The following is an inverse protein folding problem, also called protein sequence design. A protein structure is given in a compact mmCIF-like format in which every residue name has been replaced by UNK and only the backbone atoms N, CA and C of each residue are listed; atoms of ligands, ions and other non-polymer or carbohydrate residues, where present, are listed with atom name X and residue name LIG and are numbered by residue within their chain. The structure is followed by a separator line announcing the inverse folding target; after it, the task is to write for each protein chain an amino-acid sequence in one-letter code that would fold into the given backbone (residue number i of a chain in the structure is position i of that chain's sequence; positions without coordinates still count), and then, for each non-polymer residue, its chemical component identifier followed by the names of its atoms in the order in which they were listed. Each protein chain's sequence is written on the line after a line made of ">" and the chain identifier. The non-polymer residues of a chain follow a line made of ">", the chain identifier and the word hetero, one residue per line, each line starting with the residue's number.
data_IF_575539906166
#
_entry.id   IF_575539906166
#
_cell.length_a   1.000
_cell.length_b   1.000
_cell.length_c   1.000
_cell.angle_alpha   90.00
_cell.angle_beta   90.00
_cell.angle_gamma   90.00
#
_symmetry.space_group_name_H-M   'P 1'
#
loop_
_entity.id
_entity.type
_entity.pdbx_description
1 polymer ?
#
# COMPACT_ATOMS: atom_id res chain seq x y z
N UNK A 1 11.90 -11.47 -23.72
CA UNK A 1 13.35 -11.36 -22.90
C UNK A 1 12.33 -11.17 -21.64
N UNK A 2 12.65 -10.68 -20.38
CA UNK A 2 11.94 -10.93 -19.23
C UNK A 2 12.62 -9.34 -18.81
N UNK A 3 11.82 -8.57 -18.06
CA UNK A 3 12.27 -7.44 -17.62
C UNK A 3 12.30 -8.00 -16.23
N UNK A 4 13.19 -7.60 -15.20
CA UNK A 4 12.98 -7.92 -13.82
C UNK A 4 13.30 -6.37 -13.21
N UNK A 5 12.31 -5.87 -12.17
CA UNK A 5 12.57 -4.68 -11.96
C UNK A 5 13.05 -4.85 -10.30
N UNK A 6 13.99 -4.78 -9.53
CA UNK A 6 13.76 -5.32 -8.16
C UNK A 6 13.14 -3.98 -7.42
N UNK A 7 11.93 -4.25 -7.08
CA UNK A 7 11.42 -3.57 -5.51
C UNK A 7 12.13 -3.97 -4.20
N UNK A 8 12.96 -3.55 -3.50
CA UNK A 8 13.81 -3.73 -2.75
C UNK A 8 12.02 -3.69 -0.99
N UNK A 9 11.34 -4.67 -0.87
CA UNK A 9 10.97 -4.24 -0.19
C UNK A 9 11.56 -4.19 1.74
N UNK A 10 10.96 -3.28 2.19
CA UNK A 10 11.23 -3.65 3.26
C UNK A 10 11.36 -5.02 4.27
N UNK A 11 12.52 -5.25 4.59
CA UNK A 11 12.97 -6.70 5.28
C UNK A 11 11.44 -7.23 5.97
N UNK A 12 10.91 -8.61 6.01
CA UNK A 12 10.66 -9.27 7.02
C UNK A 12 10.54 -9.26 8.05
N UNK A 13 9.25 -8.78 8.96
CA UNK A 13 9.74 -9.14 11.06
C UNK A 13 8.87 -10.13 11.24
N UNK A 14 9.40 -10.22 12.62
CA UNK A 14 8.95 -10.61 13.58
C UNK A 14 8.03 -9.80 14.74
N UNK A 15 6.76 -9.95 15.13
CA UNK A 15 5.57 -9.35 15.79
C UNK A 15 6.13 -9.90 17.29
N UNK A 16 6.01 -8.70 18.42
CA UNK A 16 6.43 -9.62 19.91
C UNK A 16 5.55 -10.73 20.19
N UNK A 17 4.85 -11.30 19.51
CA UNK A 17 4.04 -12.53 19.49
C UNK A 17 4.47 -13.50 18.91
N UNK A 18 5.60 -13.44 18.09
CA UNK A 18 6.15 -14.44 17.32
C UNK A 18 5.22 -14.26 15.64
N UNK A 19 4.50 -13.47 15.52
CA UNK A 19 4.03 -13.65 13.93
C UNK A 19 5.11 -13.46 12.38
N UNK A 20 5.11 -13.95 11.94
CA UNK A 20 5.91 -13.16 11.05
C UNK A 20 5.25 -12.49 10.39
N UNK A 21 5.48 -11.26 9.46
CA UNK A 21 5.09 -11.02 8.76
C UNK A 21 6.25 -10.02 7.13
N UNK A 22 5.26 -9.93 6.07
CA UNK A 22 6.07 -9.31 5.10
C UNK A 22 5.55 -8.24 4.17
N UNK A 23 6.33 -7.83 3.54
CA UNK A 23 5.48 -7.01 2.32
C UNK A 23 5.01 -7.44 1.31
N UNK A 24 3.66 -7.45 0.98
CA UNK A 24 3.43 -8.04 -0.37
C UNK A 24 3.26 -6.79 -1.53
N UNK A 25 3.46 -6.29 -2.75
CA UNK A 25 3.24 -5.88 -3.57
C UNK A 25 1.14 -5.71 -4.17
N UNK A 26 0.56 -4.92 -3.93
CA UNK A 26 -0.70 -4.79 -4.38
C UNK A 26 -0.61 -4.82 -6.37
N UNK A 27 -1.71 -4.42 -6.62
CA UNK A 27 -1.60 -4.64 -8.11
C UNK A 27 -0.62 -3.32 -8.73
N UNK A 28 -0.46 -3.68 -9.96
CA UNK A 28 0.65 -2.39 -10.78
C UNK A 28 -0.07 -2.24 -12.19
N UNK A 29 -0.18 -1.37 -12.61
CA UNK A 29 -0.36 -1.40 -14.02
C UNK A 29 1.03 -0.83 -15.00
N UNK A 30 0.76 -1.36 -16.65
CA UNK A 30 1.64 -1.23 -17.14
C UNK A 30 1.52 -1.25 -18.40
N UNK A 31 1.84 -0.08 -18.56
CA UNK A 31 1.86 0.80 -20.36
C UNK A 31 2.94 1.57 -20.88
N UNK A 32 2.85 1.67 -22.15
CA UNK A 32 3.34 3.33 -22.44
C UNK A 32 2.42 4.70 -22.50
N UNK A 33 2.95 5.15 -21.22
CA UNK A 33 2.16 6.12 -20.85
C UNK A 33 2.61 7.62 -21.19
N UNK A 34 3.60 7.70 -21.39
CA UNK A 34 4.10 9.16 -21.94
C UNK A 34 4.60 8.96 -23.30
N UNK A 35 4.05 8.05 -24.03
CA UNK A 35 4.02 7.81 -25.53
C UNK A 35 5.52 7.58 -26.12
N UNK A 36 6.49 7.04 -25.94
CA UNK A 36 7.89 7.21 -26.05
C UNK A 36 7.90 5.29 -26.85
N UNK A 37 7.26 4.89 -26.70
CA UNK A 37 7.15 2.99 -27.03
C UNK A 37 7.14 2.52 -26.35
N UNK A 38 7.84 3.16 -24.96
CA UNK A 38 8.14 1.65 -24.00
C UNK A 38 7.23 1.99 -22.80
N UNK A 39 6.85 1.18 -22.15
CA UNK A 39 6.39 0.83 -21.02
C UNK A 39 6.94 1.15 -19.34
N UNK A 40 5.75 1.73 -18.78
CA UNK A 40 6.06 2.35 -17.41
C UNK A 40 5.14 1.45 -16.84
N UNK A 41 5.58 1.47 -15.37
CA UNK A 41 4.78 0.41 -14.61
C UNK A 41 4.59 1.45 -13.64
N UNK A 42 3.16 1.53 -13.47
CA UNK A 42 2.81 2.18 -12.37
C UNK A 42 2.26 1.56 -10.99
N UNK A 43 1.96 1.78 -9.72
CA UNK A 43 1.48 0.88 -8.22
C UNK A 43 1.67 1.75 -7.13
N UNK A 44 1.55 1.31 -5.89
CA UNK A 44 1.06 2.06 -4.72
C UNK A 44 2.48 1.81 -4.46
N UNK A 45 3.29 2.53 -3.75
CA UNK A 45 4.00 2.41 -2.73
C UNK A 45 3.63 3.43 -1.41
N UNK A 46 4.98 3.27 -0.80
CA UNK A 46 5.15 3.94 0.74
C UNK A 46 6.45 4.20 1.32
N UNK A 47 6.54 4.96 2.30
CA UNK A 47 8.25 4.88 2.88
C UNK A 47 9.37 4.28 2.81
N UNK A 48 10.21 4.36 2.73
CA UNK A 48 10.87 3.73 2.63
C UNK A 48 11.36 2.38 0.87
N UNK A 49 10.14 2.76 0.43
CA UNK A 49 10.03 1.95 -1.49
C UNK A 49 11.11 2.52 -1.83
N UNK A 50 12.18 1.33 -2.34
CA UNK A 50 13.87 1.87 -2.87
C UNK A 50 13.59 1.57 -4.54
N UNK A 51 13.54 2.75 -5.47
CA UNK A 51 13.55 1.95 -6.66
C UNK A 51 14.94 1.57 -7.40
N UNK A 52 14.75 1.12 -8.71
CA UNK A 52 15.67 1.03 -9.28
C UNK A 52 17.02 0.98 -9.38
N UNK A 53 16.42 2.62 -8.95
CA UNK A 53 18.04 3.33 -9.26
C UNK A 53 18.70 3.38 -7.83
N UNK A 54 18.51 2.93 -7.00
CA UNK A 54 18.97 2.63 -5.67
C UNK A 54 18.03 3.63 -4.39
N UNK A 55 17.16 4.83 -5.46
CA UNK A 55 16.74 5.59 -4.44
C UNK A 55 15.84 5.56 -3.69
N UNK A 56 15.82 6.17 -2.13
CA UNK A 56 14.49 6.13 -1.30
C UNK A 56 13.36 6.88 -1.45
N UNK A 57 12.02 6.81 -1.69
CA UNK A 57 10.86 7.13 -2.01
C UNK A 57 10.37 7.51 -0.31
N UNK A 58 9.88 8.42 -0.27
CA UNK A 58 9.18 9.30 1.11
C UNK A 58 10.57 9.63 1.71
N UNK A 59 10.26 9.10 3.62
CA UNK A 59 11.24 8.86 4.39
C UNK A 59 11.72 7.30 4.58
N UNK A 60 13.33 7.28 4.46
CA UNK A 60 14.03 5.79 4.40
C UNK A 60 13.69 5.33 5.46
N UNK A 61 13.70 6.35 6.41
CA UNK A 61 14.23 5.84 8.24
C UNK A 61 12.25 5.70 8.59
N UNK A 62 11.41 6.08 8.22
CA UNK A 62 10.18 5.88 8.89
C UNK A 62 9.77 4.47 8.70
N UNK A 63 8.84 4.17 9.99
CA UNK A 63 8.48 2.88 10.70
C UNK A 63 7.07 3.27 10.97
N UNK A 64 6.27 2.55 10.33
CA UNK A 64 4.82 2.61 10.42
C UNK A 64 4.46 1.36 11.07
N UNK A 65 4.51 0.50 10.97
CA UNK A 65 4.18 -0.69 11.06
C UNK A 65 3.40 -0.74 12.91
N UNK A 66 2.25 -1.11 12.73
CA UNK A 66 1.51 -1.31 14.01
C UNK A 66 2.26 -2.04 15.26
N UNK A 67 2.52 -1.90 16.39
CA UNK A 67 3.02 -2.50 17.30
C UNK A 67 1.74 -2.42 18.69
N UNK A 68 2.07 -3.78 19.53
CA UNK A 68 0.95 -4.19 20.52
C UNK A 68 0.69 -3.00 20.95
N UNK A 69 -0.79 -2.89 20.99
CA UNK A 69 -1.51 -1.97 22.18
C UNK A 69 -0.92 -0.25 21.33
N UNK A 70 -0.43 -0.04 20.92
CA UNK A 70 -0.31 1.43 20.03
C UNK A 70 -1.76 2.09 19.69
N UNK A 71 -2.69 1.35 18.82
CA UNK A 71 -3.90 1.36 18.57
C UNK A 71 -4.77 0.34 19.07
N UNK A 72 -6.08 0.77 20.02
CA UNK A 72 -6.93 0.06 20.35
C UNK A 72 -7.87 -0.30 19.62
N UNK A 73 -8.40 -1.27 19.48
CA UNK A 73 -9.03 -2.26 18.50
C UNK A 73 -10.44 -2.16 18.13
N UNK A 74 -10.81 -1.40 17.45
CA UNK A 74 -12.51 -1.51 17.48
C UNK A 74 -13.04 -2.50 17.38
N UNK A 75 -14.58 -2.81 18.03
CA UNK A 75 -14.88 -3.56 18.11
C UNK A 75 -15.76 -4.76 17.56
N UNK A 76 -15.46 -3.97 16.22
CA UNK A 76 -16.75 -4.78 14.98
C UNK A 76 -15.94 -4.98 13.89
N UNK A 77 -14.35 -5.42 14.10
CA UNK A 77 -13.68 -5.19 13.22
C UNK A 77 -13.08 -6.53 12.14
N UNK A 78 -13.67 -7.86 13.06
CA UNK A 78 -13.19 -9.07 12.77
C UNK A 78 -12.49 -9.62 13.24
N UNK A 79 -12.02 -8.86 14.81
CA UNK A 79 -11.05 -9.71 15.56
C UNK A 79 -11.72 -11.13 15.93
N UNK A 80 -10.34 -11.96 15.64
CA UNK A 80 -10.72 -13.18 15.57
C UNK A 80 -10.52 -13.43 17.82
N UNK A 81 -11.83 -13.77 17.94
CA UNK A 81 -12.09 -13.48 19.87
C UNK A 81 -11.13 -15.05 19.75
N UNK A 82 -10.38 -15.37 20.79
CA UNK A 82 -9.86 -16.29 21.44
C UNK A 82 -10.22 -16.68 22.36
N UNK A 83 -9.89 -18.29 22.63
CA UNK A 83 -11.16 -18.82 23.44
C UNK A 83 -10.85 -18.60 25.26
N UNK A 84 -9.80 -17.53 25.36
CA UNK A 84 -9.30 -16.81 26.92
C UNK A 84 -10.22 -15.42 27.11
N UNK A 85 -11.63 -15.71 25.52
CA UNK A 85 -11.71 -14.10 25.94
C UNK A 85 -10.93 -12.84 24.89
N UNK A 86 -9.95 -13.05 24.83
CA UNK A 86 -8.97 -11.61 24.13
C UNK A 86 -9.21 -11.68 22.82
N UNK A 87 -9.12 -10.56 22.27
CA UNK A 87 -9.55 -10.37 20.73
C UNK A 87 -8.14 -10.36 20.04
N UNK A 88 -7.71 -10.76 19.27
CA UNK A 88 -6.31 -11.02 18.57
C UNK A 88 -6.80 -9.67 17.27
N UNK A 89 -6.31 -8.57 17.85
CA UNK A 89 -6.53 -7.97 15.67
C UNK A 89 -5.28 -8.40 15.12
N UNK A 90 -4.91 -8.74 14.39
CA UNK A 90 -4.23 -9.39 13.47
C UNK A 90 -3.61 -7.66 12.97
N UNK A 91 -3.19 -7.02 14.00
CA UNK A 91 -2.90 -5.42 13.44
C UNK A 91 -1.43 -5.48 14.10
N UNK A 92 -0.93 -6.21 14.40
CA UNK A 92 0.25 -6.01 14.49
C UNK A 92 1.33 -6.31 13.31
N UNK A 93 1.91 -5.65 12.77
CA UNK A 93 2.90 -5.75 11.93
C UNK A 93 2.61 -5.23 10.83
N UNK A 94 0.64 -4.82 10.46
CA UNK A 94 0.29 -4.15 9.34
C UNK A 94 0.97 -2.67 9.50
N UNK A 95 1.12 -2.14 8.19
CA UNK A 95 0.87 -0.57 8.26
C UNK A 95 -0.49 0.05 7.63
N UNK A 96 -1.23 0.42 8.51
CA UNK A 96 -2.62 0.89 8.81
C UNK A 96 -2.30 2.62 8.54
N UNK A 97 -1.33 2.88 9.04
CA UNK A 97 -0.57 4.86 8.98
C UNK A 97 0.37 4.74 7.84
N UNK A 98 0.43 6.30 8.16
CA UNK A 98 1.66 6.74 7.21
C UNK A 98 1.70 7.02 5.96
N UNK A 99 2.51 7.74 5.03
CA UNK A 99 2.44 8.14 3.47
C UNK A 99 2.18 7.21 2.71
N UNK A 100 0.95 7.24 1.57
CA UNK A 100 0.81 5.87 0.56
C UNK A 100 1.08 7.35 -0.85
N UNK A 101 1.83 6.73 -1.93
CA UNK A 101 1.92 7.29 -2.90
C UNK A 101 1.32 6.46 -4.27
N UNK A 102 1.19 7.12 -5.41
CA UNK A 102 1.31 6.60 -6.67
C UNK A 102 2.31 6.75 -7.21
N UNK A 103 3.31 5.38 -7.88
CA UNK A 103 4.79 6.01 -8.40
C UNK A 103 4.66 5.59 -9.18
N UNK A 104 5.25 5.71 -10.51
CA UNK A 104 5.28 5.79 -11.96
C UNK A 104 6.93 5.46 -11.82
N UNK A 105 7.38 4.36 -12.16
CA UNK A 105 9.05 4.10 -12.36
C UNK A 105 8.95 3.56 -14.74
N UNK A 106 9.93 3.82 -14.94
CA UNK A 106 11.07 3.48 -15.95
C UNK A 106 10.77 2.03 -16.11
N UNK A 107 10.21 1.64 -17.06
CA UNK A 107 9.82 0.34 -16.96
C UNK A 107 11.06 -0.75 -17.61
N UNK A 108 12.09 -0.15 -17.80
CA UNK A 108 13.51 -0.66 -17.84
C UNK A 108 14.42 -0.82 -17.27
N UNK A 109 14.31 0.65 -15.83
CA UNK A 109 15.40 0.64 -14.99
C UNK A 109 14.89 0.77 -13.90
N UNK A 110 13.49 0.30 -13.82
CA UNK A 110 12.97 0.63 -12.74
C UNK A 110 13.03 1.83 -11.33
N UNK A 111 13.67 2.92 -12.31
CA UNK A 111 13.85 4.32 -11.28
C UNK A 111 12.62 5.01 -11.43
N UNK A 112 11.93 5.90 -10.05
CA UNK A 112 10.98 6.63 -10.21
C UNK A 112 11.06 7.28 -11.22
N UNK A 113 10.04 7.69 -12.18
CA UNK A 113 9.74 9.02 -12.83
C UNK A 113 8.75 10.17 -12.16
N UNK A 114 7.73 9.54 -11.37
CA UNK A 114 7.08 10.24 -10.85
C UNK A 114 6.56 9.93 -9.37
N UNK A 115 5.63 10.13 -8.70
CA UNK A 115 5.47 9.96 -7.55
C UNK A 115 4.81 11.15 -7.12
N UNK A 116 3.28 10.86 -6.09
CA UNK A 116 2.47 11.73 -5.71
C UNK A 116 1.96 10.76 -4.85
N UNK A 117 0.98 11.46 -3.78
CA UNK A 117 0.10 11.13 -2.29
C UNK A 117 -0.98 10.25 -3.21
N UNK A 118 -1.12 8.95 -2.91
CA UNK A 118 -2.54 7.78 -3.28
C UNK A 118 -3.55 8.98 -2.76
N UNK A 119 -4.56 8.79 -3.58
CA UNK A 119 -6.04 9.31 -3.89
C UNK A 119 -6.69 7.97 -4.31
N UNK A 120 -8.11 7.58 -3.50
CA UNK A 120 -8.38 8.08 -2.32
C UNK A 120 -7.49 7.35 -1.22
N UNK A 121 -7.25 8.57 0.25
CA UNK A 121 -6.73 8.03 1.28
C UNK A 121 -7.42 6.89 1.99
N UNK A 122 -6.88 6.14 2.72
CA UNK A 122 -7.69 5.50 3.51
C UNK A 122 -8.87 5.84 4.99
N UNK A 123 -9.11 6.79 4.72
CA UNK A 123 -10.10 7.42 4.96
C UNK A 123 -10.29 8.55 6.00
N UNK A 124 -10.88 9.46 6.52
CA UNK A 124 -11.10 10.62 7.41
C UNK A 124 -9.36 10.35 8.22
N UNK A 125 -8.68 11.65 8.38
CA UNK A 125 -8.00 11.75 8.97
C UNK A 125 -6.40 11.70 7.84
N UNK A 126 -6.69 11.07 6.86
CA UNK A 126 -5.61 11.16 5.70
C UNK A 126 -4.83 9.97 6.02
N UNK A 127 -3.44 10.03 5.96
CA UNK A 127 -2.65 9.32 6.47
C UNK A 127 -2.05 8.57 7.61
N UNK A 128 -3.05 8.85 8.83
CA UNK A 128 -3.41 8.44 10.11
C UNK A 128 -4.73 8.48 10.29
N UNK A 129 -5.34 7.94 9.77
CA UNK A 129 -6.91 7.34 10.15
C UNK A 129 -6.92 6.53 11.74
N UNK A 130 -7.80 7.32 12.22
CA UNK A 130 -8.73 5.94 13.60
C UNK A 130 -8.55 4.90 13.20
N UNK A 131 -8.72 4.10 14.00
CA UNK A 131 -9.62 2.93 14.11
C UNK A 131 -11.22 2.81 13.69
N UNK A 132 -11.67 4.03 14.44
CA UNK A 132 -13.48 4.18 14.34
C UNK A 132 -13.38 4.57 12.86
N UNK A 133 -12.53 5.82 12.41
CA UNK A 133 -12.86 6.29 10.85
C UNK A 133 -12.22 4.93 9.85
N UNK A 134 -11.63 4.34 10.37
CA UNK A 134 -11.31 3.27 9.39
C UNK A 134 -12.67 2.21 9.25
N UNK A 135 -13.17 2.02 10.35
CA UNK A 135 -14.36 1.24 10.49
C UNK A 135 -15.76 1.84 9.70
N UNK A 136 -15.41 3.24 9.85
CA UNK A 136 -16.77 3.77 9.53
C UNK A 136 -16.34 3.65 8.04
N UNK A 137 -15.26 4.32 7.61
CA UNK A 137 -14.94 4.32 5.99
C UNK A 137 -15.36 2.99 5.17
N UNK A 138 -14.57 1.68 5.41
CA UNK A 138 -14.35 0.44 5.10
C UNK A 138 -15.29 -0.63 5.71
N UNK A 139 -15.74 -0.76 7.06
CA UNK A 139 -16.34 -1.36 7.67
C UNK A 139 -15.28 -2.25 8.58
N UNK A 140 -13.64 -2.16 8.51
CA UNK A 140 -12.81 -2.83 9.44
C UNK A 140 -12.13 -1.76 9.80
N UNK A 141 -10.91 -2.04 10.80
CA UNK A 141 -9.88 -1.20 11.25
C UNK A 141 -8.72 -1.94 10.79
N UNK A 142 -8.27 -3.06 10.45
CA UNK A 142 -7.37 -3.82 10.50
C UNK A 142 -6.78 -3.72 9.15
N UNK A 143 -7.34 -3.42 8.25
CA UNK A 143 -6.41 -2.80 6.49
C UNK A 143 -7.20 -4.26 5.89
N UNK A 144 -7.92 -5.21 6.01
CA UNK A 144 -8.43 -6.04 4.86
C UNK A 144 -9.10 -5.38 3.65
N UNK A 145 -10.05 -4.49 3.74
CA UNK A 145 -10.53 -3.85 2.89
C UNK A 145 -10.09 -2.73 2.50
N UNK A 146 -8.92 -1.50 3.15
CA UNK A 146 -8.81 -0.49 2.86
C UNK A 146 -7.46 -0.59 2.12
N UNK A 147 -6.86 -1.84 2.36
CA UNK A 147 -5.44 -2.56 1.50
C UNK A 147 -5.54 -2.99 0.75
N UNK A 148 -6.83 -2.72 -0.15
CA UNK A 148 -7.00 -3.67 -1.83
C UNK A 148 -7.02 -2.43 -2.37
N UNK A 149 -5.95 -2.87 -3.56
CA UNK A 149 -5.82 -2.09 -4.94
C UNK A 149 -5.88 -2.62 -6.01
N UNK A 150 -6.67 -1.93 -6.79
CA UNK A 150 -7.04 -2.55 -8.40
C UNK A 150 -6.34 -1.72 -9.30
N UNK A 151 -5.37 -2.03 -10.00
CA UNK A 151 -4.89 -0.89 -10.92
C UNK A 151 -5.19 -1.04 -12.76
N UNK A 152 -5.54 -0.65 -13.67
CA UNK A 152 -5.67 -0.24 -14.65
C UNK A 152 -4.69 0.86 -15.77
N UNK A 153 -5.10 0.00 -16.71
CA UNK A 153 -4.87 1.70 -17.97
C UNK A 153 -5.99 1.29 -18.98
N UNK A 154 -6.41 2.50 -18.89
CA UNK A 154 -7.34 2.97 -19.96
C UNK A 154 -7.58 4.26 -20.72
N UNK A 155 -8.05 3.73 -22.32
CA UNK A 155 -7.82 5.24 -22.73
C UNK A 155 -9.21 5.45 -23.02
N UNK A 156 -9.19 6.80 -21.73
CA UNK A 156 -10.65 7.50 -21.71
C UNK A 156 -11.05 8.71 -22.49
N UNK A 157 -10.34 9.12 -22.94
CA UNK A 157 -9.99 10.13 -24.32
C UNK A 157 -9.79 9.44 -25.41
N UNK A 158 -10.00 8.23 -25.53
CA UNK A 158 -9.49 7.85 -26.55
C UNK A 158 -8.44 8.10 -27.77
N UNK A 159 -7.73 8.52 -26.66
CA UNK A 159 -6.28 9.14 -27.80
C UNK A 159 -4.89 8.88 -26.66
N UNK A 160 -4.96 9.13 -25.25
CA UNK A 160 -3.76 8.97 -24.31
C UNK A 160 -4.46 7.73 -23.56
N UNK A 161 -3.28 7.47 -22.65
CA UNK A 161 -3.30 6.36 -21.38
C UNK A 161 -3.78 7.05 -20.37
N UNK A 162 -4.68 6.20 -19.80
CA UNK A 162 -4.95 6.99 -18.18
C UNK A 162 -5.30 5.66 -17.49
N UNK A 163 -4.01 6.22 -16.40
CA UNK A 163 -3.86 5.35 -15.40
C UNK A 163 -5.53 5.28 -14.00
N UNK A 164 -6.03 3.98 -14.20
CA UNK A 164 -6.94 3.92 -12.97
C UNK A 164 -6.78 3.01 -11.79
N UNK A 165 -6.50 3.33 -10.62
CA UNK A 165 -6.51 3.12 -9.41
C UNK A 165 -7.49 3.09 -8.38
N UNK A 166 -7.91 2.10 -7.82
CA UNK A 166 -9.05 2.33 -6.83
C UNK A 166 -8.34 1.37 -5.41
N UNK A 167 -9.05 1.82 -4.76
CA UNK A 167 -8.76 1.61 -3.00
C UNK A 167 -10.05 0.71 -2.16
N UNK A 168 -9.65 -0.17 -2.01
CA UNK A 168 -11.15 -0.98 -1.04
C UNK A 168 -12.04 -2.10 -1.97
N UNK A 169 -12.93 -2.56 -1.25
CA UNK A 169 -13.60 -3.41 -1.86
C UNK A 169 -15.01 -4.17 -1.43
N UNK A 170 -16.20 -4.16 -1.42
CA UNK A 170 -17.28 -3.57 -1.25
C UNK A 170 -17.68 -2.44 -1.50
#
# INVERSE_FOLDING_TARGET
>A
GYLSIPLDPPADRTTPDGERYSYSANDASVGDLDGDGRAEIAMKTADGTIDGAGKALGDAAAEWRETVGERPQADRTGATLLPDGRRVARLQGRILRGPEYLTIFDGRTGRALASQPYAPTRGPGGDDPTPEAMVQSWGDAYGNRSERYLASVAYLDGRRPSLVFARGYY
#
